data_IF_543841294335
#
_entry.id   IF_543841294335
#
_cell.length_a   1.000
_cell.length_b   1.000
_cell.length_c   1.000
_cell.angle_alpha   90.00
_cell.angle_beta   90.00
_cell.angle_gamma   90.00
#
_symmetry.space_group_name_H-M   'P 1'
#
loop_
_entity.id
_entity.type
_entity.pdbx_description
1 polymer ?
#
# COMPACT_ATOMS: atom_id res chain seq x y z
N UNK A 1 -33.45 -60.14 24.72
CA UNK A 1 -32.06 -59.53 24.59
C UNK A 1 -32.15 -58.57 23.71
N UNK A 2 -32.38 -57.03 23.55
CA UNK A 2 -32.58 -56.02 22.56
C UNK A 2 -30.94 -54.77 22.56
N UNK A 3 -30.31 -55.40 21.48
CA UNK A 3 -29.14 -54.50 21.28
C UNK A 3 -29.10 -53.04 20.95
N UNK A 4 -28.97 -52.43 21.78
CA UNK A 4 -29.11 -50.61 21.03
C UNK A 4 -27.32 -50.45 20.31
N UNK A 5 -27.98 -50.28 19.34
CA UNK A 5 -26.72 -49.60 18.30
C UNK A 5 -26.97 -48.09 18.63
N UNK A 6 -25.61 -47.48 19.52
CA UNK A 6 -25.19 -45.92 19.71
C UNK A 6 -25.13 -45.46 18.56
N UNK A 7 -25.68 -44.82 17.48
CA UNK A 7 -24.94 -43.72 16.43
C UNK A 7 -24.14 -42.96 17.06
N UNK A 8 -23.03 -42.51 16.86
CA UNK A 8 -22.49 -41.50 17.47
C UNK A 8 -22.11 -40.41 15.84
N UNK A 9 -23.03 -39.52 15.45
CA UNK A 9 -22.81 -38.46 14.74
C UNK A 9 -21.56 -37.54 15.16
N UNK A 10 -20.71 -37.86 14.60
CA UNK A 10 -19.35 -36.78 14.80
C UNK A 10 -19.63 -35.69 14.10
N UNK A 11 -19.79 -34.65 14.69
CA UNK A 11 -20.08 -33.29 14.36
C UNK A 11 -18.77 -32.59 13.64
N UNK A 12 -18.38 -32.52 12.67
CA UNK A 12 -17.17 -31.68 12.12
C UNK A 12 -17.74 -30.20 12.59
N UNK A 13 -17.39 -29.73 13.51
CA UNK A 13 -16.87 -27.77 13.73
C UNK A 13 -15.98 -27.48 12.66
N UNK A 14 -16.45 -27.14 11.18
CA UNK A 14 -15.65 -26.58 10.35
C UNK A 14 -15.39 -25.01 10.64
N UNK A 15 -13.77 -25.02 11.68
CA UNK A 15 -13.39 -23.79 12.02
C UNK A 15 -12.99 -23.05 10.86
N UNK A 16 -13.34 -22.00 10.28
CA UNK A 16 -12.96 -21.44 8.98
C UNK A 16 -11.92 -21.01 9.30
N UNK A 17 -10.84 -21.64 9.12
CA UNK A 17 -9.23 -20.96 9.25
C UNK A 17 -9.63 -19.24 8.39
N UNK A 18 -9.47 -18.57 8.96
CA UNK A 18 -9.34 -17.04 8.49
C UNK A 18 -8.31 -17.22 7.40
N UNK A 19 -8.01 -17.07 5.98
CA UNK A 19 -7.25 -17.27 5.50
C UNK A 19 -5.74 -16.24 5.40
N UNK A 20 -5.12 -16.77 6.16
CA UNK A 20 -3.88 -15.71 6.23
C UNK A 20 -3.54 -14.97 5.12
N UNK A 21 -3.18 -13.63 4.82
CA UNK A 21 -3.21 -12.79 3.82
C UNK A 21 -1.64 -13.81 3.47
N UNK A 22 -1.59 -13.45 2.44
CA UNK A 22 -0.33 -13.61 1.67
C UNK A 22 0.57 -12.34 1.16
N UNK A 23 1.34 -12.50 1.96
CA UNK A 23 2.63 -10.34 2.11
C UNK A 23 3.26 -10.54 0.88
N UNK A 24 3.43 -11.72 0.05
CA UNK A 24 4.18 -11.97 -1.07
C UNK A 24 3.23 -11.92 -2.43
N UNK A 25 3.04 -10.79 -3.26
CA UNK A 25 2.81 -10.26 -4.23
C UNK A 25 2.99 -11.48 -5.45
N UNK A 26 1.67 -11.70 -6.49
CA UNK A 26 2.32 -12.21 -7.90
C UNK A 26 3.30 -11.21 -8.48
N UNK A 27 4.61 -12.46 -8.53
CA UNK A 27 5.29 -11.98 -9.85
C UNK A 27 4.72 -10.83 -10.84
N UNK A 28 3.90 -11.64 -11.45
CA UNK A 28 3.53 -10.55 -12.69
C UNK A 28 3.20 -9.35 -12.47
N UNK A 29 2.63 -8.92 -10.87
CA UNK A 29 2.40 -7.13 -10.55
C UNK A 29 3.20 -6.47 -10.39
N UNK A 30 4.83 -7.34 -10.45
CA UNK A 30 5.73 -6.92 -9.49
C UNK A 30 6.86 -6.10 -10.90
N UNK A 31 7.38 -5.26 -11.08
CA UNK A 31 8.11 -4.60 -11.54
C UNK A 31 9.49 -3.79 -10.97
N UNK A 32 10.55 -4.03 -11.34
CA UNK A 32 11.48 -3.65 -10.81
C UNK A 32 12.74 -3.30 -11.79
N UNK A 33 13.22 -1.95 -10.95
CA UNK A 33 14.19 -0.83 -12.21
C UNK A 33 15.30 -0.36 -11.12
N UNK A 34 16.15 -1.54 -11.09
CA UNK A 34 17.57 -1.12 -10.42
C UNK A 34 16.90 -1.56 -8.73
N UNK A 35 17.40 -0.33 -7.99
CA UNK A 35 16.84 -0.18 -6.56
C UNK A 35 15.71 0.52 -6.38
N UNK A 36 14.71 0.20 -7.05
CA UNK A 36 13.34 0.71 -7.33
C UNK A 36 12.24 -0.39 -7.27
N UNK A 37 11.39 -0.74 -6.53
CA UNK A 37 10.17 -2.13 -6.37
C UNK A 37 8.94 -1.18 -6.52
N UNK A 38 8.50 -1.63 -7.92
CA UNK A 38 6.78 -0.95 -7.97
C UNK A 38 5.62 -2.54 -7.98
N UNK A 39 4.99 -2.49 -6.82
CA UNK A 39 3.80 -3.41 -7.18
C UNK A 39 2.75 -3.65 -7.30
N UNK A 40 1.79 -3.70 -8.42
CA UNK A 40 0.65 -2.73 -9.11
C UNK A 40 -0.20 -3.80 -8.29
N UNK A 41 -0.95 -3.34 -7.28
CA UNK A 41 -2.05 -4.38 -6.04
C UNK A 41 -3.64 -3.93 -7.27
N UNK A 42 -3.86 -2.69 -7.50
CA UNK A 42 -5.29 -2.66 -7.92
C UNK A 42 -4.72 -1.68 -8.90
N UNK A 43 -5.79 -1.02 -10.19
CA UNK A 43 -5.81 0.06 -10.65
C UNK A 43 -5.13 1.27 -10.39
N UNK A 44 -5.79 1.56 -8.64
CA UNK A 44 -5.73 2.53 -8.17
C UNK A 44 -4.15 2.83 -7.27
N UNK A 45 -3.83 1.38 -6.68
CA UNK A 45 -2.99 1.18 -5.38
C UNK A 45 -1.25 0.51 -6.40
N UNK A 46 -0.23 1.23 -6.40
CA UNK A 46 0.79 0.85 -6.40
C UNK A 46 1.50 0.91 -5.30
N UNK A 47 2.56 -0.06 -4.50
CA UNK A 47 3.06 0.06 -3.75
C UNK A 47 4.58 -0.06 -3.99
N UNK A 48 5.18 1.42 -3.54
CA UNK A 48 6.73 1.59 -4.06
C UNK A 48 7.19 1.36 -3.18
N UNK A 49 8.75 0.94 -3.39
CA UNK A 49 9.63 0.51 -2.49
C UNK A 49 10.98 1.00 -2.95
N UNK A 50 12.23 1.40 -2.44
CA UNK A 50 12.67 1.91 -3.13
C UNK A 50 14.63 1.08 -1.61
N UNK A 51 15.31 0.53 -2.16
CA UNK A 51 16.24 0.21 -1.45
C UNK A 51 17.63 0.33 -1.99
N UNK A 52 18.50 0.91 -0.93
CA UNK A 52 20.33 1.34 -1.51
C UNK A 52 21.03 -0.16 -1.49
N UNK A 53 20.56 -1.35 -1.26
CA UNK A 53 20.91 -2.38 -1.12
C UNK A 53 20.50 -3.62 -2.25
N UNK A 54 19.03 -3.12 -2.66
CA UNK A 54 18.28 -3.88 -3.54
C UNK A 54 17.56 -4.73 -2.81
N UNK A 55 17.43 -4.82 -1.11
CA UNK A 55 16.75 -5.82 -0.35
C UNK A 55 15.31 -5.14 -0.10
N UNK A 56 13.98 -6.06 -0.71
CA UNK A 56 12.64 -5.36 -0.59
C UNK A 56 11.97 -5.89 0.95
N UNK A 57 11.43 -5.61 0.96
CA UNK A 57 10.46 -6.25 2.38
C UNK A 57 9.46 -6.82 1.84
N UNK A 58 9.36 -8.69 1.79
CA UNK A 58 8.17 -9.82 1.32
C UNK A 58 7.62 -9.74 2.54
N UNK A 59 7.92 -9.75 3.42
CA UNK A 59 7.26 -10.08 5.40
C UNK A 59 6.00 -9.01 5.05
N UNK A 60 5.14 -9.69 5.83
CA UNK A 60 3.46 -8.74 6.08
C UNK A 60 4.22 -7.65 6.74
N UNK A 61 3.49 -6.30 6.36
CA UNK A 61 3.88 -4.79 6.65
C UNK A 61 2.63 -5.00 7.55
N UNK A 62 2.61 -3.79 8.71
CA UNK A 62 1.71 -3.36 9.69
C UNK A 62 0.74 -2.40 8.37
N UNK A 63 0.86 -2.13 7.37
CA UNK A 63 0.09 -1.88 5.83
C UNK A 63 -0.49 -2.68 5.18
N UNK A 64 0.53 -3.57 4.70
CA UNK A 64 0.19 -4.14 3.49
C UNK A 64 0.41 -6.22 4.38
N UNK A 65 -0.69 -6.86 4.69
CA UNK A 65 -0.52 -7.39 4.96
C UNK A 65 -0.85 -9.21 4.45
N UNK A 66 -1.44 -8.51 3.07
CA UNK A 66 -1.86 -9.29 2.00
C UNK A 66 -1.64 -8.74 0.58
N UNK A 67 -0.79 -8.99 0.08
CA UNK A 67 -0.19 -8.69 -1.26
C UNK A 67 -0.61 -9.56 -2.56
N UNK A 68 -1.62 -10.78 -2.68
CA UNK A 68 -1.92 -12.04 -3.47
C UNK A 68 -2.82 -11.50 -4.02
N UNK A 69 -2.85 -10.39 -4.49
CA UNK A 69 -4.33 -9.68 -5.65
C UNK A 69 -4.39 -10.61 -6.57
N UNK A 70 -5.24 -10.52 -7.53
CA UNK A 70 -5.93 -10.71 -8.30
C UNK A 70 -4.85 -10.05 -9.59
N UNK A 71 -4.30 -9.93 -10.18
CA UNK A 71 -3.33 -9.25 -11.15
C UNK A 71 -3.98 -8.40 -12.08
N UNK A 72 -4.17 -7.19 -12.12
CA UNK A 72 -4.41 -5.68 -12.47
C UNK A 72 -4.03 -5.57 -13.81
N UNK A 73 -4.96 -5.06 -14.84
CA UNK A 73 -4.29 -4.76 -15.90
C UNK A 73 -3.60 -3.25 -15.76
N UNK A 74 -2.55 -3.71 -16.38
CA UNK A 74 -1.49 -2.26 -16.46
C UNK A 74 -0.52 -2.59 -17.82
N UNK A 75 0.09 -1.57 -18.14
CA UNK A 75 1.56 -1.40 -18.96
C UNK A 75 2.34 -1.09 -18.00
N UNK A 76 3.93 -1.76 -19.31
CA UNK A 76 5.22 -1.22 -18.23
C UNK A 76 5.72 -0.64 -19.70
N UNK A 77 6.37 0.67 -20.03
CA UNK A 77 6.89 1.16 -20.65
C UNK A 77 8.41 1.45 -19.69
N UNK A 78 9.54 0.66 -19.58
CA UNK A 78 10.76 0.31 -19.58
C UNK A 78 12.13 1.06 -20.36
N UNK A 79 12.82 1.65 -20.07
CA UNK A 79 13.81 2.85 -20.63
C UNK A 79 15.12 2.95 -19.98
N UNK A 80 15.99 2.80 -20.25
CA UNK A 80 17.50 3.18 -20.11
C UNK A 80 17.38 3.98 -18.53
N UNK A 81 16.84 4.86 -18.70
CA UNK A 81 16.34 6.12 -17.58
C UNK A 81 15.36 6.39 -17.23
N UNK A 82 14.01 5.83 -17.45
CA UNK A 82 12.94 5.85 -17.19
C UNK A 82 12.10 4.63 -17.00
N UNK A 83 11.19 4.36 -16.10
CA UNK A 83 9.65 3.79 -16.26
C UNK A 83 9.16 4.88 -16.20
N UNK A 84 7.67 3.99 -16.63
CA UNK A 84 6.35 4.25 -17.07
C UNK A 84 5.52 3.04 -16.99
N UNK A 85 4.75 3.04 -15.82
CA UNK A 85 3.91 2.15 -15.16
C UNK A 85 2.23 2.86 -15.50
N UNK A 86 1.13 2.45 -16.66
CA UNK A 86 0.21 2.79 -16.69
C UNK A 86 -0.87 1.92 -16.48
N UNK A 87 -1.97 2.15 -15.45
CA UNK A 87 -3.16 1.69 -14.87
C UNK A 87 -3.96 1.98 -15.85
N UNK A 88 -5.77 1.52 -15.90
CA UNK A 88 -6.87 2.41 -16.15
C UNK A 88 -7.19 3.40 -15.06
N UNK A 89 -6.37 3.67 -13.94
CA UNK A 89 -6.80 4.49 -12.92
C UNK A 89 -5.46 6.14 -12.85
N UNK A 90 -4.36 5.39 -13.07
CA UNK A 90 -3.37 6.57 -13.03
C UNK A 90 -2.03 6.49 -14.00
N UNK A 91 -0.84 6.71 -14.22
CA UNK A 91 0.02 6.75 -15.09
C UNK A 91 1.18 7.08 -14.11
N UNK A 92 2.01 6.48 -13.38
CA UNK A 92 3.24 6.56 -12.80
C UNK A 92 4.32 6.88 -13.63
N UNK A 93 5.07 7.74 -13.52
CA UNK A 93 7.21 7.76 -14.34
C UNK A 93 7.74 8.26 -13.16
N UNK A 94 9.01 7.12 -13.36
CA UNK A 94 9.93 7.19 -12.12
C UNK A 94 11.52 7.40 -13.02
N UNK A 95 11.95 8.27 -12.87
CA UNK A 95 13.34 8.47 -13.63
C UNK A 95 14.25 7.63 -12.74
N UNK A 96 15.00 6.56 -13.15
CA UNK A 96 15.62 6.06 -12.49
C UNK A 96 17.14 6.46 -11.63
N UNK A 97 17.61 5.41 -11.00
CA UNK A 97 18.58 5.72 -10.03
C UNK A 97 18.80 6.14 -8.72
N UNK A 98 18.05 7.16 -8.53
CA UNK A 98 17.98 7.96 -7.48
C UNK A 98 16.82 7.08 -6.15
N UNK A 99 17.03 7.57 -4.70
CA UNK A 99 15.52 7.52 -4.07
C UNK A 99 14.70 8.35 -4.88
N UNK A 100 13.38 7.55 -4.19
CA UNK A 100 11.95 8.61 -3.96
C UNK A 100 12.13 9.99 -3.92
N UNK A 101 11.57 11.14 -4.87
CA UNK A 101 11.91 11.89 -4.80
C UNK A 101 10.68 13.35 -5.51
N UNK A 102 10.51 14.33 -5.62
CA UNK A 102 9.57 15.20 -6.09
C UNK A 102 10.36 15.08 -7.68
N UNK A 103 11.42 15.04 -7.43
CA UNK A 103 12.48 15.70 -8.74
C UNK A 103 12.23 14.29 -10.08
N UNK A 104 12.21 13.11 -9.32
CA UNK A 104 12.17 11.61 -10.06
C UNK A 104 11.18 10.73 -9.93
N UNK A 105 9.97 10.67 -9.44
CA UNK A 105 8.82 10.19 -9.00
C UNK A 105 7.53 11.10 -9.19
N UNK A 106 7.03 10.38 -10.29
CA UNK A 106 5.31 11.62 -10.17
C UNK A 106 3.79 10.05 -10.57
N UNK A 107 2.89 10.54 -10.46
CA UNK A 107 1.76 9.81 -10.36
C UNK A 107 0.76 10.76 -11.04
N UNK A 108 -0.03 10.33 -12.51
CA UNK A 108 -0.63 11.40 -12.50
C UNK A 108 -2.40 10.71 -12.87
N UNK A 109 -3.10 10.84 -12.55
CA UNK A 109 -4.28 10.37 -12.34
C UNK A 109 -5.81 11.67 -12.13
N UNK A 110 -6.91 10.78 -11.93
CA UNK A 110 -8.12 11.58 -12.29
C UNK A 110 -8.48 11.54 -10.86
N UNK A 111 -9.00 12.83 -10.18
CA UNK A 111 -10.41 12.86 -8.85
C UNK A 111 -11.03 13.69 -9.17
N UNK A 112 -12.43 13.55 -9.00
CA UNK A 112 -13.25 13.82 -9.28
C UNK A 112 -13.52 15.01 -10.97
N UNK A 113 -13.10 14.41 -11.42
CA UNK A 113 -12.92 14.75 -13.09
C UNK A 113 -11.87 15.92 -13.56
N UNK A 114 -11.06 16.09 -12.69
CA UNK A 114 -9.75 16.87 -12.38
C UNK A 114 -8.62 16.01 -12.97
N UNK A 115 -7.30 16.54 -13.62
CA UNK A 115 -6.44 15.98 -13.39
C UNK A 115 -5.45 16.44 -12.14
N UNK A 116 -5.11 15.41 -11.63
CA UNK A 116 -3.81 15.65 -10.61
C UNK A 116 -2.84 15.03 -10.32
N UNK A 117 -1.71 15.52 -10.20
CA UNK A 117 -0.37 15.46 -10.45
C UNK A 117 0.34 15.46 -8.35
N UNK A 118 0.65 13.91 -8.63
CA UNK A 118 1.12 13.81 -7.08
C UNK A 118 2.39 13.73 -7.46
N UNK A 119 3.56 13.99 -6.34
CA UNK A 119 4.50 13.72 -6.48
C UNK A 119 4.83 13.53 -4.36
N UNK A 120 5.93 12.51 -4.56
CA UNK A 120 6.31 12.46 -2.79
C UNK A 120 6.84 13.83 -2.05
N UNK A 121 6.27 14.70 -1.17
CA UNK A 121 6.34 15.72 -0.63
C UNK A 121 5.07 16.53 -1.00
N UNK A 122 4.40 16.36 -1.81
CA UNK A 122 3.38 17.30 -2.08
C UNK A 122 2.30 17.64 -0.72
N UNK A 123 2.49 18.94 -0.43
CA UNK A 123 1.86 19.24 0.47
C UNK A 123 -0.01 19.11 0.26
N UNK A 124 -0.63 18.50 1.38
CA UNK A 124 -1.98 18.54 1.53
C UNK A 124 -2.44 19.75 2.55
N UNK A 125 -2.86 20.96 1.88
CA UNK A 125 -3.94 21.66 2.86
C UNK A 125 -5.02 21.19 3.34
N UNK A 126 -6.05 20.45 3.21
CA UNK A 126 -6.67 19.97 3.49
C UNK A 126 -6.85 18.40 4.02
N UNK A 127 -5.77 18.00 4.71
CA UNK A 127 -5.01 17.03 5.10
C UNK A 127 -5.88 17.14 6.94
N UNK A 128 -6.75 16.12 7.02
CA UNK A 128 -7.30 16.12 8.19
C UNK A 128 -6.60 15.39 9.45
N UNK A 129 -5.41 15.86 9.23
CA UNK A 129 -4.14 15.60 9.97
C UNK A 129 -4.23 13.73 11.08
N UNK A 130 -2.97 13.08 11.49
CA UNK A 130 -2.75 12.44 12.82
C UNK A 130 -3.15 13.01 13.75
N UNK A 131 -3.34 11.28 14.82
CA UNK A 131 -3.30 11.37 15.78
C UNK A 131 -1.60 12.26 16.33
N UNK A 132 -1.33 12.48 17.78
CA UNK A 132 0.11 12.22 18.26
C UNK A 132 0.39 11.40 18.55
N UNK A 133 1.20 10.65 18.28
CA UNK A 133 1.91 9.10 18.76
C UNK A 133 1.81 8.65 20.09
N UNK A 134 2.07 10.04 21.33
CA UNK A 134 1.96 9.77 22.24
C UNK A 134 1.55 11.37 22.96
N UNK A 135 1.02 10.77 24.47
CA UNK A 135 0.73 11.79 25.00
C UNK A 135 2.08 12.44 25.90
N UNK A 136 3.15 11.89 25.69
CA UNK A 136 4.26 12.37 26.20
C UNK A 136 4.55 13.89 26.15
N UNK A 137 4.38 14.99 27.33
CA UNK A 137 4.62 16.22 27.47
C UNK A 137 2.63 16.45 27.57
N UNK A 138 1.77 15.99 27.11
CA UNK A 138 0.35 16.28 27.56
C UNK A 138 -0.53 16.29 29.03
N UNK A 139 0.57 16.66 30.27
CA UNK A 139 0.70 16.98 31.22
C UNK A 139 -0.49 18.03 31.82
N UNK A 140 -1.34 18.29 31.11
CA UNK A 140 -2.84 18.94 31.23
C UNK A 140 -2.10 20.55 31.76
N UNK A 141 -0.44 21.05 32.18
CA UNK A 141 -0.25 21.74 32.92
C UNK A 141 0.31 22.86 31.08
N UNK A 142 0.70 22.30 30.45
CA UNK A 142 1.01 23.31 29.01
C UNK A 142 -0.34 23.30 28.04
N UNK A 143 -0.54 23.89 28.29
CA UNK A 143 -2.16 24.92 27.08
C UNK A 143 -1.75 25.04 26.10
N UNK A 144 -0.51 24.41 25.29
CA UNK A 144 0.40 24.35 24.25
C UNK A 144 -0.33 23.29 22.69
N UNK A 145 -0.55 23.58 21.99
CA UNK A 145 -1.15 22.64 20.93
C UNK A 145 -0.41 22.01 20.07
N UNK A 146 0.03 20.42 20.97
CA UNK A 146 0.89 19.77 20.20
C UNK A 146 0.30 19.05 18.32
N UNK A 147 1.41 19.95 17.84
CA UNK A 147 1.07 19.54 16.27
C UNK A 147 1.25 17.90 15.71
N UNK A 148 -0.16 18.06 15.33
CA UNK A 148 -0.45 16.64 15.10
C UNK A 148 0.28 16.41 13.39
N UNK A 149 0.79 15.23 13.49
CA UNK A 149 1.37 14.97 11.48
C UNK A 149 0.07 14.65 10.56
N UNK A 150 1.31 14.83 9.64
CA UNK A 150 -0.01 14.40 8.56
C UNK A 150 -0.48 13.57 8.71
N UNK A 151 -1.81 13.27 8.41
CA UNK A 151 -2.64 11.98 8.13
C UNK A 151 -2.96 11.26 6.50
N UNK A 152 -3.54 10.22 6.23
CA UNK A 152 -3.75 9.81 5.63
C UNK A 152 -4.92 10.01 4.74
N UNK A 153 -5.65 10.82 4.87
CA UNK A 153 -7.04 11.11 4.93
C UNK A 153 -7.06 12.96 4.84
N UNK A 154 -7.22 13.34 3.88
CA UNK A 154 -7.63 14.67 2.95
C UNK A 154 -9.39 14.63 2.76
N UNK A 155 -9.90 16.07 2.87
CA UNK A 155 -10.85 16.38 2.76
C UNK A 155 -11.26 17.04 1.10
N UNK A 156 -10.24 16.81 0.32
CA UNK A 156 -9.65 16.51 -1.44
C UNK A 156 -10.08 15.50 -1.91
N UNK A 157 -9.98 14.26 -1.26
CA UNK A 157 -10.26 13.02 -2.33
C UNK A 157 -8.90 12.60 -1.91
#
# INVERSE_FOLDING_TARGET
MKRATILFTALWLALGAAAAGNPQADPRAVVEAGNARFTVLTPQLIRMEWSADGRFEDRATLTFVNRRTPVPEFRVRDTKSRLTITTPALTLTYTKGEKFSAANLKAVFRLNGREVVWTPGTEDPQNLMGTTRTLDGCDGRKLGREPMEQGLLSRAG
#
